data_IF_143248887853
#
_entry.id   IF_143248887853
#
_cell.length_a   1.000
_cell.length_b   1.000
_cell.length_c   1.000
_cell.angle_alpha   90.00
_cell.angle_beta   90.00
_cell.angle_gamma   90.00
#
_symmetry.space_group_name_H-M   'P 1'
#
loop_
_entity.id
_entity.type
_entity.pdbx_description
1 polymer ?
#
# COMPACT_ATOMS: atom_id res chain seq x y z
N UNK A 1 0.40 11.06 5.38
CA UNK A 1 -0.53 12.13 4.57
C UNK A 1 -1.07 13.19 4.75
N UNK A 2 -2.26 13.43 5.50
CA UNK A 2 -2.61 14.81 5.99
C UNK A 2 -2.28 15.66 6.44
N UNK A 3 -0.87 15.27 7.09
CA UNK A 3 -0.49 16.42 7.97
C UNK A 3 0.86 16.59 6.61
N UNK A 4 1.24 16.42 5.76
CA UNK A 4 2.84 16.63 5.00
C UNK A 4 1.99 17.46 3.81
N UNK A 5 0.56 17.50 3.65
CA UNK A 5 -0.40 18.16 2.70
C UNK A 5 -1.44 19.07 3.57
N UNK A 6 -0.93 19.43 4.68
CA UNK A 6 -1.79 20.18 5.24
C UNK A 6 -1.89 21.48 4.51
N UNK A 7 -0.62 22.68 3.95
CA UNK A 7 -0.83 23.61 3.57
C UNK A 7 -2.11 23.45 2.22
N UNK A 8 -1.51 22.22 1.42
CA UNK A 8 -2.34 21.87 0.47
C UNK A 8 -4.15 21.66 0.59
N UNK A 9 -4.00 20.99 1.31
CA UNK A 9 -5.57 20.69 1.91
C UNK A 9 -6.54 22.31 2.37
N UNK A 10 -5.83 22.55 3.46
CA UNK A 10 -6.32 23.98 4.09
C UNK A 10 -6.62 25.10 2.62
N UNK A 11 -5.43 25.10 1.92
CA UNK A 11 -5.89 26.29 0.35
C UNK A 11 -7.00 25.75 -0.94
N UNK A 12 -7.21 24.53 -0.47
CA UNK A 12 -8.02 24.05 -1.43
C UNK A 12 -9.60 24.10 -0.88
N UNK A 13 -9.99 23.97 0.18
CA UNK A 13 -11.33 24.03 1.22
C UNK A 13 -11.69 25.71 0.99
N UNK A 14 -10.47 26.56 1.34
CA UNK A 14 -10.92 28.12 1.50
C UNK A 14 -10.93 28.61 -0.12
N UNK A 15 -9.89 28.56 -1.16
CA UNK A 15 -10.02 28.95 -2.50
C UNK A 15 -11.15 28.51 -3.59
N UNK A 16 -10.71 26.58 -3.65
CA UNK A 16 -11.97 25.99 -4.21
C UNK A 16 -13.13 25.55 -4.04
N UNK A 17 -13.30 25.69 -2.53
CA UNK A 17 -14.56 25.83 -1.72
C UNK A 17 -14.57 23.61 -2.18
N UNK A 18 -13.40 22.94 -1.33
CA UNK A 18 -13.29 21.44 -1.94
C UNK A 18 -13.54 21.04 -0.27
N UNK A 19 -14.64 19.76 -0.47
CA UNK A 19 -14.80 19.25 1.34
C UNK A 19 -13.16 18.90 1.82
N UNK A 20 -13.37 18.73 2.97
CA UNK A 20 -12.17 18.41 3.88
C UNK A 20 -11.49 16.82 3.64
N UNK A 21 -10.77 16.60 2.85
CA UNK A 21 -10.42 14.98 2.27
C UNK A 21 -9.94 13.89 3.77
N UNK A 22 -10.13 14.69 4.97
CA UNK A 22 -9.73 13.90 6.35
C UNK A 22 -11.79 13.20 6.40
N UNK A 23 -12.28 13.83 6.17
CA UNK A 23 -13.56 12.96 6.39
C UNK A 23 -13.98 12.57 5.32
N UNK A 24 -13.47 12.61 3.61
CA UNK A 24 -13.79 11.43 2.92
C UNK A 24 -12.82 10.30 2.86
N UNK A 25 -11.74 10.44 3.54
CA UNK A 25 -11.08 8.87 3.24
C UNK A 25 -10.48 8.22 4.26
N UNK A 26 -10.37 7.38 4.65
CA UNK A 26 -9.67 6.32 5.43
C UNK A 26 -8.48 6.19 5.16
N UNK A 27 -7.47 6.40 5.88
CA UNK A 27 -5.90 6.10 5.86
C UNK A 27 -5.88 4.51 6.68
N UNK A 28 -5.31 3.90 6.34
CA UNK A 28 -4.91 2.42 7.27
C UNK A 28 -3.12 2.41 6.28
N UNK A 29 -2.26 2.39 7.40
CA UNK A 29 -1.40 2.29 7.15
C UNK A 29 -0.83 0.01 7.28
N UNK A 30 -0.23 -0.16 6.84
CA UNK A 30 -0.13 -1.72 6.99
C UNK A 30 1.10 -1.57 6.95
N UNK A 31 2.14 -2.52 7.35
CA UNK A 31 3.56 -3.31 7.20
C UNK A 31 3.41 -4.69 6.88
N UNK A 32 4.30 -5.88 7.13
CA UNK A 32 4.66 -6.66 6.45
C UNK A 32 3.21 -8.00 7.04
N UNK A 33 2.92 -8.56 6.16
CA UNK A 33 1.55 -10.04 6.38
C UNK A 33 0.61 -9.42 5.88
N UNK A 34 -0.66 -9.52 6.79
CA UNK A 34 -1.97 -9.61 6.12
C UNK A 34 -2.21 -7.97 6.18
N UNK A 35 -2.80 -7.47 5.08
CA UNK A 35 -3.55 -6.03 4.74
C UNK A 35 -4.44 -6.14 4.95
N UNK A 36 -5.46 -6.98 3.79
CA UNK A 36 -6.89 -6.74 3.85
C UNK A 36 -7.22 -8.27 3.39
N UNK A 37 -8.46 -8.75 3.80
CA UNK A 37 -9.21 -9.33 3.40
C UNK A 37 -10.68 -8.82 3.01
N UNK A 38 -11.10 -9.07 1.92
CA UNK A 38 -12.81 -9.01 1.73
C UNK A 38 -13.40 -9.92 0.28
N UNK A 39 -14.64 -10.41 0.78
CA UNK A 39 -15.15 -10.89 -0.57
C UNK A 39 -14.49 -11.96 -1.18
N UNK A 40 -13.29 -12.95 -0.45
CA UNK A 40 -12.58 -13.60 -1.18
C UNK A 40 -11.44 -13.17 -1.84
N UNK A 41 -11.00 -11.99 -1.64
CA UNK A 41 -10.19 -10.96 -2.05
C UNK A 41 -9.16 -10.80 -0.69
N UNK A 42 -7.77 -11.54 -0.91
CA UNK A 42 -6.96 -11.51 0.18
C UNK A 42 -6.03 -10.99 -0.28
N UNK A 43 -5.10 -9.86 0.33
CA UNK A 43 -4.07 -8.81 0.64
C UNK A 43 -2.96 -9.24 1.56
N UNK A 44 -2.09 -9.49 0.51
CA UNK A 44 -0.54 -9.79 2.20
C UNK A 44 0.74 -9.02 1.29
N UNK A 45 1.32 -8.28 2.34
CA UNK A 45 2.51 -7.80 1.89
C UNK A 45 3.59 -8.44 2.44
N UNK A 46 5.14 -8.55 1.58
CA UNK A 46 6.35 -9.02 2.01
C UNK A 46 7.26 -7.87 1.96
N UNK A 47 7.93 -7.31 3.05
CA UNK A 47 8.90 -6.04 2.90
C UNK A 47 10.21 -6.82 2.24
N UNK A 48 10.65 -5.98 0.65
CA UNK A 48 11.39 -5.86 0.04
C UNK A 48 12.85 -5.32 0.63
N UNK A 49 13.97 -6.16 0.15
CA UNK A 49 15.69 -5.16 0.19
C UNK A 49 15.60 -4.65 -0.81
N UNK A 50 15.14 -3.02 -0.21
CA UNK A 50 15.33 -1.86 -1.01
C UNK A 50 16.10 -0.73 -0.40
N UNK A 51 17.01 -0.72 -0.14
CA UNK A 51 18.27 0.16 0.38
C UNK A 51 18.37 1.27 -0.38
N UNK A 52 18.34 2.81 0.29
CA UNK A 52 18.01 3.00 1.42
C UNK A 52 16.52 3.01 2.50
N UNK A 53 15.69 2.33 1.32
CA UNK A 53 14.35 2.82 1.78
C UNK A 53 13.50 1.01 2.38
N UNK A 54 13.52 1.23 4.00
CA UNK A 54 13.07 0.33 4.60
C UNK A 54 11.67 0.16 4.09
N UNK A 55 10.64 0.79 4.13
CA UNK A 55 9.45 1.10 3.88
C UNK A 55 9.43 0.51 2.17
N UNK A 56 9.76 -0.65 1.98
CA UNK A 56 8.73 -0.46 0.95
C UNK A 56 8.45 -2.24 0.32
N UNK A 57 7.43 -2.46 0.11
CA UNK A 57 6.10 -4.24 0.07
C UNK A 57 6.16 -4.62 -0.97
N UNK A 58 6.27 -5.45 -1.38
CA UNK A 58 5.74 -6.23 -2.70
C UNK A 58 4.35 -7.04 -1.86
N UNK A 59 3.08 -7.09 -2.96
CA UNK A 59 2.13 -6.77 -2.52
C UNK A 59 1.61 -7.97 -3.79
N UNK A 60 1.05 -9.08 -2.68
CA UNK A 60 0.54 -10.41 -3.07
C UNK A 60 -1.00 -10.31 -2.80
N UNK A 61 -1.92 -10.30 -4.38
CA UNK A 61 -3.63 -10.23 -4.06
C UNK A 61 -4.12 -11.94 -4.53
N UNK A 62 -4.75 -12.53 -4.00
CA UNK A 62 -5.59 -13.94 -4.36
C UNK A 62 -6.71 -13.89 -4.25
N UNK A 63 -7.66 -14.37 -5.45
CA UNK A 63 -8.90 -14.36 -5.27
C UNK A 63 -9.44 -15.47 -6.38
N UNK A 64 -9.98 -16.26 -5.58
CA UNK A 64 -10.55 -17.73 -6.86
C UNK A 64 -9.40 -18.37 -7.15
N UNK A 65 -8.25 -18.98 -6.47
CA UNK A 65 -7.58 -20.31 -6.77
C UNK A 65 -6.02 -19.05 -7.78
N UNK A 66 -6.31 -17.99 -8.04
CA UNK A 66 -5.35 -17.18 -9.11
C UNK A 66 -4.58 -16.19 -7.90
N UNK A 67 -2.95 -15.68 -8.23
CA UNK A 67 -2.62 -14.94 -7.44
C UNK A 67 -2.02 -13.58 -8.26
N UNK A 68 -1.86 -13.23 -7.86
CA UNK A 68 -0.71 -11.90 -8.73
C UNK A 68 0.48 -11.16 -7.88
N UNK A 69 1.30 -11.61 -7.95
CA UNK A 69 2.47 -10.27 -7.26
C UNK A 69 2.80 -9.24 -8.06
N UNK A 70 3.09 -8.15 -7.29
CA UNK A 70 3.57 -7.03 -7.85
C UNK A 70 5.23 -6.61 -6.54
N UNK A 71 5.86 -6.43 -7.19
CA UNK A 71 7.49 -6.82 -6.48
C UNK A 71 7.77 -5.53 -5.19
N UNK A 72 6.90 -4.27 -5.95
CA UNK A 72 7.39 -2.99 -5.82
C UNK A 72 9.06 -2.95 -6.61
N UNK A 73 9.86 -1.72 -6.01
CA UNK A 73 11.61 -1.49 -6.09
C UNK A 73 11.94 -2.23 -4.77
N UNK A 74 12.68 -3.66 -5.65
CA UNK A 74 13.91 -4.17 -4.99
C UNK A 74 15.24 -4.75 -5.39
N UNK A 75 15.97 -4.69 -4.86
CA UNK A 75 17.13 -5.49 -4.78
C UNK A 75 16.79 -7.18 -5.55
N UNK A 76 17.85 -8.07 -6.27
CA UNK A 76 17.64 -9.42 -5.85
C UNK A 76 17.55 -10.12 -4.47
N UNK A 77 16.31 -10.86 -4.64
CA UNK A 77 15.88 -10.93 -3.15
C UNK A 77 14.83 -11.99 -3.19
N UNK A 78 15.57 -13.18 -2.76
CA UNK A 78 15.10 -14.77 -2.93
C UNK A 78 13.74 -14.92 -2.09
N UNK A 79 13.70 -14.41 -0.90
CA UNK A 79 12.47 -13.91 -0.24
C UNK A 79 10.93 -13.82 -0.84
N UNK A 80 10.99 -13.06 -1.88
CA UNK A 80 10.10 -12.44 -2.73
C UNK A 80 10.31 -13.57 -3.62
N UNK A 81 10.57 -14.15 -4.43
CA UNK A 81 10.45 -15.40 -5.31
C UNK A 81 9.66 -16.51 -4.99
N UNK A 82 9.84 -16.65 -3.40
CA UNK A 82 9.21 -17.81 -2.37
C UNK A 82 7.90 -17.30 -2.06
N UNK A 83 7.34 -16.51 -2.10
CA UNK A 83 6.19 -15.30 -1.87
C UNK A 83 5.31 -14.88 -3.18
N UNK A 84 6.02 -15.10 -4.19
CA UNK A 84 5.53 -15.10 -5.52
C UNK A 84 4.63 -17.09 -6.39
N UNK A 85 5.61 -17.56 -5.69
CA UNK A 85 4.83 -18.96 -5.73
C UNK A 85 3.33 -19.44 -5.70
N UNK A 86 2.76 -19.63 -6.92
CA UNK A 86 1.58 -19.67 -7.10
C UNK A 86 1.00 -20.02 -8.64
#
# INVERSE_FOLDING_TARGET
>A
FCQAMEFDIEIRIIDEGRPDIRDLVSIIEFGEGRVMEERGLKVSALRVDHPPVTDCFALRFEHAGRSVVFSADTAFFPPLADFAKG
#
